data_IF_921303235349
#
_entry.id   IF_921303235349
#
_cell.length_a   1.000
_cell.length_b   1.000
_cell.length_c   1.000
_cell.angle_alpha   90.00
_cell.angle_beta   90.00
_cell.angle_gamma   90.00
#
_symmetry.space_group_name_H-M   'P 1'
#
loop_
_entity.id
_entity.type
_entity.pdbx_description
1 polymer ?
#
# COMPACT_ATOMS: atom_id res chain seq x y z
N UNK A 1 16.43 20.17 27.32
CA UNK A 1 15.44 19.69 27.49
C UNK A 1 14.47 19.56 26.26
N UNK A 2 14.57 20.62 25.58
CA UNK A 2 14.04 20.71 23.71
C UNK A 2 13.82 19.94 23.05
N UNK A 3 15.10 19.37 22.96
CA UNK A 3 15.80 18.53 21.77
C UNK A 3 15.19 16.75 21.19
N UNK A 4 14.89 16.42 22.73
CA UNK A 4 14.45 14.81 22.86
C UNK A 4 13.58 14.52 22.36
N UNK A 5 12.43 15.82 22.42
CA UNK A 5 10.82 15.76 22.05
C UNK A 5 10.56 15.97 20.73
N UNK A 6 11.76 16.86 19.81
CA UNK A 6 11.97 16.57 18.22
C UNK A 6 12.13 15.43 17.68
N UNK A 7 13.16 14.72 18.82
CA UNK A 7 13.53 13.48 18.09
C UNK A 7 12.30 12.52 18.08
N UNK A 8 11.35 12.32 18.97
CA UNK A 8 10.47 11.56 19.00
C UNK A 8 9.16 12.01 17.76
N UNK A 9 9.65 13.34 17.48
CA UNK A 9 8.17 13.23 16.46
C UNK A 9 8.34 13.35 15.47
N UNK A 10 9.34 12.99 14.72
CA UNK A 10 10.34 12.76 13.41
C UNK A 10 9.55 11.56 13.05
N UNK A 11 9.02 11.20 11.89
CA UNK A 11 8.83 9.50 11.68
C UNK A 11 9.80 8.82 10.82
N UNK A 12 11.10 9.62 10.43
CA UNK A 12 12.43 9.06 10.07
C UNK A 12 12.88 8.05 11.65
N UNK A 13 12.94 8.64 12.60
CA UNK A 13 13.30 7.78 13.30
C UNK A 13 12.62 6.71 14.00
N UNK A 14 11.36 7.05 13.99
CA UNK A 14 10.87 5.58 13.67
C UNK A 14 10.40 4.59 13.16
N UNK A 15 10.96 4.41 11.57
CA UNK A 15 11.39 3.55 10.48
C UNK A 15 12.41 3.22 11.07
N UNK A 16 13.67 3.69 11.37
CA UNK A 16 15.01 3.62 11.98
C UNK A 16 14.93 2.68 13.20
N UNK A 17 14.36 3.24 13.84
CA UNK A 17 14.01 2.41 15.17
C UNK A 17 12.82 0.84 15.34
N UNK A 18 11.76 1.01 14.21
CA UNK A 18 11.35 -0.25 13.64
C UNK A 18 12.52 -1.04 12.97
N UNK A 19 13.22 -0.52 12.05
CA UNK A 19 14.14 -1.95 11.39
C UNK A 19 15.23 -2.19 12.31
N UNK A 20 15.47 -1.11 13.31
CA UNK A 20 16.15 -1.45 14.78
C UNK A 20 15.84 -2.72 15.22
N UNK A 21 14.38 -2.90 15.72
CA UNK A 21 13.93 -4.03 16.14
C UNK A 21 13.66 -5.16 15.45
N UNK A 22 13.44 -4.76 14.30
CA UNK A 22 13.17 -6.24 13.37
C UNK A 22 14.74 -6.49 13.41
N UNK A 23 15.69 -5.94 12.97
CA UNK A 23 16.75 -6.98 13.36
C UNK A 23 16.96 -7.85 14.10
N UNK A 24 17.11 -7.14 15.23
CA UNK A 24 17.08 -7.36 16.60
C UNK A 24 16.12 -8.81 16.77
N UNK A 25 15.04 -8.91 16.49
CA UNK A 25 14.02 -9.93 16.08
C UNK A 25 14.46 -10.98 15.45
N UNK A 26 14.64 -10.43 14.32
CA UNK A 26 15.55 -11.93 13.39
C UNK A 26 16.78 -12.38 13.77
N UNK A 27 17.52 -11.58 14.59
CA UNK A 27 18.77 -11.95 15.20
C UNK A 27 18.54 -13.03 16.72
N UNK A 28 17.64 -12.45 17.10
CA UNK A 28 17.26 -13.44 18.61
C UNK A 28 17.33 -15.06 18.24
N UNK A 29 16.74 -15.64 17.42
CA UNK A 29 16.52 -16.42 16.97
C UNK A 29 16.92 -17.56 16.12
N UNK A 30 18.20 -16.83 15.61
CA UNK A 30 19.06 -17.59 14.91
C UNK A 30 19.54 -19.02 15.16
N UNK A 31 18.77 -19.74 15.61
CA UNK A 31 19.63 -21.33 15.79
C UNK A 31 21.04 -21.42 15.28
N UNK A 32 22.16 -22.09 16.23
CA UNK A 32 23.21 -21.74 15.43
C UNK A 32 23.74 -22.80 14.61
N UNK A 33 22.95 -23.92 13.91
CA UNK A 33 22.82 -24.70 13.23
C UNK A 33 21.74 -25.31 11.80
N UNK A 34 22.20 -24.94 10.94
CA UNK A 34 21.73 -24.76 9.93
C UNK A 34 21.12 -26.69 9.51
N UNK A 35 21.82 -27.20 9.92
CA UNK A 35 22.13 -28.52 9.34
C UNK A 35 21.47 -29.80 9.51
N UNK A 36 20.43 -29.69 10.42
CA UNK A 36 19.82 -30.65 11.04
C UNK A 36 18.34 -30.49 11.37
N UNK A 37 17.66 -30.16 11.08
CA UNK A 37 16.23 -29.69 11.09
C UNK A 37 15.59 -29.15 9.71
N UNK A 38 15.08 -30.08 8.94
CA UNK A 38 14.40 -30.02 7.46
C UNK A 38 12.84 -29.88 7.74
N UNK A 39 12.62 -30.04 9.19
CA UNK A 39 11.08 -30.52 9.77
C UNK A 39 10.41 -29.89 10.48
N UNK A 40 10.55 -28.66 10.97
CA UNK A 40 10.24 -27.29 11.56
C UNK A 40 9.40 -26.27 10.51
N UNK A 41 8.32 -27.03 10.01
CA UNK A 41 7.30 -25.49 9.27
C UNK A 41 6.98 -24.43 9.89
N UNK A 42 6.80 -24.88 11.31
CA UNK A 42 5.55 -23.88 11.98
C UNK A 42 6.81 -22.46 12.55
N UNK A 43 8.14 -22.79 12.74
CA UNK A 43 9.33 -21.83 13.73
C UNK A 43 9.37 -20.54 12.08
N UNK A 44 9.30 -21.09 11.25
CA UNK A 44 10.19 -20.17 10.23
C UNK A 44 9.38 -19.00 9.51
N UNK A 45 7.19 -19.81 9.59
CA UNK A 45 7.33 -18.37 9.26
C UNK A 45 6.78 -17.17 9.52
N UNK A 46 6.85 -16.81 10.52
CA UNK A 46 6.74 -15.20 11.02
C UNK A 46 8.19 -14.46 10.97
N UNK A 47 9.64 -15.55 11.22
CA UNK A 47 10.73 -14.67 10.40
C UNK A 47 10.44 -14.70 9.31
N UNK A 48 9.81 -15.33 7.75
CA UNK A 48 9.97 -14.36 7.18
C UNK A 48 9.11 -13.26 7.25
N UNK A 49 8.24 -13.35 7.50
CA UNK A 49 7.32 -12.10 7.39
C UNK A 49 8.01 -10.55 8.19
N UNK A 50 9.12 -10.72 8.99
CA UNK A 50 9.70 -9.98 9.71
C UNK A 50 10.89 -9.19 9.00
N UNK A 51 11.06 -10.66 8.20
CA UNK A 51 12.81 -10.41 7.33
C UNK A 51 12.02 -9.51 5.82
N UNK A 52 10.95 -9.96 5.60
CA UNK A 52 10.56 -9.22 4.08
C UNK A 52 9.73 -7.77 4.41
N UNK A 53 9.24 -7.41 5.55
CA UNK A 53 8.88 -6.08 5.72
C UNK A 53 10.48 -5.38 6.22
N UNK A 54 11.59 -5.89 6.99
CA UNK A 54 12.55 -5.63 7.22
C UNK A 54 13.42 -5.20 6.14
N UNK A 55 13.56 -6.12 4.89
CA UNK A 55 13.94 -5.17 3.62
C UNK A 55 13.39 -4.36 3.01
N UNK A 56 11.76 -4.38 2.96
CA UNK A 56 10.86 -3.29 2.57
C UNK A 56 11.58 -1.84 3.35
N UNK A 57 11.54 -1.71 4.43
CA UNK A 57 11.98 -0.87 5.38
C UNK A 57 13.37 -0.57 4.71
N UNK A 58 14.31 -0.92 4.77
CA UNK A 58 15.85 -0.65 4.26
C UNK A 58 15.94 -0.39 3.30
N UNK A 59 15.07 -1.10 2.07
CA UNK A 59 15.12 0.10 0.90
C UNK A 59 14.34 1.28 0.72
N UNK A 60 13.16 1.37 1.53
CA UNK A 60 12.54 2.81 1.61
C UNK A 60 13.49 3.71 2.29
N UNK A 61 14.17 3.44 3.40
CA UNK A 61 15.32 4.59 4.21
C UNK A 61 15.92 5.03 3.03
N UNK A 62 16.52 3.62 2.57
CA UNK A 62 17.97 3.52 1.23
C UNK A 62 17.30 5.23 0.41
N UNK A 63 16.17 4.50 -0.32
CA UNK A 63 15.80 5.74 -0.99
C UNK A 63 15.43 7.38 -0.59
N UNK A 64 15.22 7.20 0.85
CA UNK A 64 15.14 8.95 1.80
C UNK A 64 16.57 9.33 1.23
N UNK A 65 17.55 8.80 2.15
CA UNK A 65 18.40 9.44 2.23
C UNK A 65 19.19 9.25 0.36
N UNK A 66 18.87 8.41 -0.42
CA UNK A 66 19.43 8.92 -1.73
C UNK A 66 18.48 10.29 -2.11
N UNK A 67 17.48 10.99 -1.62
CA UNK A 67 16.51 12.20 -1.73
C UNK A 67 17.43 13.05 -1.10
N UNK A 68 18.74 13.07 -0.15
CA UNK A 68 19.44 13.94 0.69
C UNK A 68 20.50 14.57 -0.39
N UNK A 69 20.49 13.52 -1.88
CA UNK A 69 21.87 13.93 -2.76
C UNK A 69 21.21 15.03 -3.45
N UNK A 70 21.92 16.46 -3.85
CA UNK A 70 20.87 16.83 -4.79
C UNK A 70 20.74 17.38 -6.19
N UNK A 71 21.33 16.18 -6.63
CA UNK A 71 20.56 15.46 -7.93
C UNK A 71 18.99 14.83 -7.67
N UNK A 72 19.07 13.68 -6.95
CA UNK A 72 18.06 13.13 -6.90
C UNK A 72 17.16 13.64 -5.93
N UNK A 73 17.09 14.70 -5.03
CA UNK A 73 16.35 15.64 -4.12
C UNK A 73 14.95 15.69 -4.37
N UNK A 74 15.01 15.91 -5.78
CA UNK A 74 13.53 16.54 -6.37
C UNK A 74 13.32 15.48 -6.46
N UNK A 75 13.55 14.53 -7.09
CA UNK A 75 12.65 12.74 -7.53
C UNK A 75 12.17 12.53 -6.25
N UNK A 76 12.72 12.17 -5.46
CA UNK A 76 12.41 11.89 -3.99
C UNK A 76 11.03 12.77 -3.25
N UNK A 77 11.46 13.94 -3.12
CA UNK A 77 10.31 14.67 -2.63
C UNK A 77 8.89 14.91 -3.59
N UNK A 78 9.01 14.74 -4.25
CA UNK A 78 7.71 14.74 -5.91
C UNK A 78 7.08 13.33 -5.35
N UNK A 79 7.69 12.07 -5.14
CA UNK A 79 7.72 11.09 -4.72
C UNK A 79 6.53 11.21 -3.37
N UNK A 80 7.53 11.30 -2.19
CA UNK A 80 6.85 11.59 -0.97
C UNK A 80 5.77 12.44 -1.15
N UNK A 81 5.73 13.37 -1.67
CA UNK A 81 4.61 14.24 -1.86
C UNK A 81 3.14 13.31 -2.13
N UNK A 82 3.49 12.85 -3.54
CA UNK A 82 2.28 12.03 -4.22
C UNK A 82 2.11 10.74 -3.48
N UNK A 83 3.17 10.37 -2.71
CA UNK A 83 2.43 9.33 -1.89
C UNK A 83 1.63 9.68 -0.34
N UNK A 84 2.25 10.64 -0.08
CA UNK A 84 1.15 11.40 1.00
C UNK A 84 0.04 11.77 0.72
N UNK A 85 -0.26 12.78 -0.60
CA UNK A 85 -1.62 13.11 -0.72
C UNK A 85 -2.24 11.80 -1.13
N UNK A 86 -1.67 10.95 -2.30
CA UNK A 86 -2.30 9.46 -2.06
C UNK A 86 -3.04 8.78 -1.06
N UNK A 87 -2.20 9.16 -0.02
CA UNK A 87 -2.48 8.03 1.78
C UNK A 87 -3.86 9.08 1.70
N UNK A 88 -3.65 10.35 2.13
CA UNK A 88 -4.72 10.88 2.48
C UNK A 88 -5.86 10.90 1.45
N UNK A 89 -6.15 10.81 0.09
CA UNK A 89 -7.67 10.26 -0.47
C UNK A 89 -7.14 9.09 -0.46
N UNK A 90 -6.50 7.89 -0.34
CA UNK A 90 -7.40 6.88 0.11
C UNK A 90 -7.92 6.65 1.16
N UNK A 91 -7.44 7.26 2.76
CA UNK A 91 -8.29 7.06 3.44
C UNK A 91 -9.31 7.84 3.55
N UNK A 92 -9.82 8.80 3.21
CA UNK A 92 -10.89 10.33 2.61
C UNK A 92 -11.83 9.08 1.98
N UNK A 93 -11.35 7.80 0.95
CA UNK A 93 -12.73 7.17 0.56
C UNK A 93 -12.61 5.55 0.68
N UNK A 94 -11.59 5.37 2.14
CA UNK A 94 -11.50 4.01 2.72
C UNK A 94 -12.86 3.45 2.95
N UNK A 95 -13.70 4.12 3.31
CA UNK A 95 -15.34 3.74 3.89
C UNK A 95 -16.06 3.25 2.68
N UNK A 96 -16.04 3.75 1.42
CA UNK A 96 -16.55 3.29 0.20
C UNK A 96 -15.82 2.12 -0.42
N UNK A 97 -14.83 1.84 -0.08
CA UNK A 97 -13.51 0.48 -0.52
C UNK A 97 -14.21 -0.61 0.31
N UNK A 98 -14.48 -0.07 1.98
CA UNK A 98 -14.79 -0.93 3.07
C UNK A 98 -16.26 -1.90 2.37
N UNK A 99 -17.35 -0.22 2.35
CA UNK A 99 -18.72 -1.02 1.90
C UNK A 99 -18.50 -1.51 0.48
N UNK A 100 -17.84 -1.37 -0.41
CA UNK A 100 -18.09 -2.42 -1.47
C UNK A 100 -17.17 -3.73 -1.32
N UNK A 101 -16.44 -3.81 -0.63
CA UNK A 101 -15.40 -5.17 -0.10
C UNK A 101 -16.74 -6.07 0.48
N UNK A 102 -17.51 -5.25 1.79
CA UNK A 102 -18.64 -5.82 1.71
C UNK A 102 -19.42 -6.95 1.29
N UNK A 103 -20.10 -5.98 0.22
CA UNK A 103 -20.89 -5.80 -0.63
C UNK A 103 -20.64 -7.66 -0.91
N UNK A 104 -19.53 -7.29 -1.88
CA UNK A 104 -18.82 -8.22 -2.64
C UNK A 104 -18.49 -9.78 -1.80
N UNK A 105 -18.00 -9.47 -0.31
CA UNK A 105 -18.31 -10.46 0.49
C UNK A 105 -19.54 -11.59 0.95
N UNK A 106 -20.72 -10.51 0.45
CA UNK A 106 -22.07 -10.85 0.53
C UNK A 106 -22.41 -11.86 -0.60
N UNK A 107 -22.19 -11.00 -1.74
CA UNK A 107 -22.98 -11.25 -3.64
C UNK A 107 -22.05 -12.92 -3.72
N UNK A 108 -20.86 -12.60 -3.28
CA UNK A 108 -19.59 -13.83 -3.57
C UNK A 108 -18.93 -14.62 -2.83
N UNK A 109 -19.99 -15.53 -2.19
CA UNK A 109 -19.70 -16.22 -0.79
C UNK A 109 -18.82 -17.17 -0.72
N UNK A 110 -18.55 -17.90 -2.60
CA UNK A 110 -17.71 -18.83 -2.48
C UNK A 110 -16.52 -18.70 -3.28
N UNK A 111 -16.20 -17.55 -3.66
CA UNK A 111 -14.81 -16.79 -4.04
C UNK A 111 -14.00 -16.89 -3.39
N UNK A 112 -12.87 -17.28 -3.26
CA UNK A 112 -11.86 -17.77 -2.17
C UNK A 112 -11.19 -16.32 -1.66
N UNK A 113 -11.12 -15.20 -2.27
CA UNK A 113 -10.38 -14.22 -1.69
C UNK A 113 -11.95 -13.39 -0.97
N UNK A 114 -12.93 -13.63 -0.90
CA UNK A 114 -13.96 -13.08 -0.17
C UNK A 114 -14.82 -13.84 0.68
N UNK A 115 -14.07 -14.86 0.34
CA UNK A 115 -14.83 -16.13 1.88
C UNK A 115 -13.67 -15.99 3.27
N UNK A 116 -12.38 -15.99 3.06
CA UNK A 116 -11.11 -16.16 3.59
C UNK A 116 -11.39 -15.51 5.26
N UNK A 117 -11.00 -13.90 5.14
CA UNK A 117 -11.05 -12.74 6.21
C UNK A 117 -11.46 -11.53 5.40
N UNK A 118 -12.10 -10.47 6.04
CA UNK A 118 -12.59 -8.71 5.85
C UNK A 118 -11.22 -8.63 5.71
N UNK A 119 -9.95 -8.36 5.91
CA UNK A 119 -8.70 -8.37 5.46
C UNK A 119 -8.47 -8.22 3.77
N UNK A 120 -8.28 -9.39 3.65
CA UNK A 120 -8.33 -10.03 2.18
C UNK A 120 -9.17 -9.74 1.33
N UNK A 121 -10.51 -9.12 1.67
CA UNK A 121 -11.77 -9.08 0.64
C UNK A 121 -11.54 -7.60 0.49
N UNK A 122 -10.69 -6.66 1.45
CA UNK A 122 -10.57 -5.09 1.06
C UNK A 122 -9.18 -5.18 0.21
N UNK A 123 -8.31 -6.03 0.26
CA UNK A 123 -6.95 -5.80 -0.51
C UNK A 123 -7.12 -6.19 -1.84
N UNK A 124 -8.45 -7.61 -1.67
CA UNK A 124 -9.02 -8.01 -3.39
C UNK A 124 -9.79 -6.57 -3.81
N UNK A 125 -10.49 -5.73 -3.39
CA UNK A 125 -11.25 -4.72 -4.20
C UNK A 125 -9.94 -3.60 -4.06
N UNK A 126 -8.70 -3.45 -3.34
CA UNK A 126 -7.79 -2.59 -3.88
C UNK A 126 -7.44 -2.75 -4.99
N UNK A 127 -7.13 -4.22 -5.39
CA UNK A 127 -5.98 -4.36 -6.61
C UNK A 127 -7.86 -4.06 -7.58
N UNK A 128 -8.35 -4.56 -7.14
CA UNK A 128 -9.52 -4.39 -8.51
C UNK A 128 -9.85 -3.06 -8.89
N UNK A 129 -9.72 -1.98 -7.54
CA UNK A 129 -9.39 -0.33 -7.97
C UNK A 129 -8.99 -0.42 -8.67
N UNK A 130 -7.44 -0.96 -8.94
CA UNK A 130 -6.23 -0.89 -9.74
C UNK A 130 -6.01 -1.63 -11.01
N UNK A 131 -7.45 -1.77 -11.19
CA UNK A 131 -7.77 -2.64 -12.65
C UNK A 131 -7.92 -3.67 -13.14
N UNK A 132 -7.49 -4.68 -12.12
CA UNK A 132 -7.40 -6.19 -12.16
C UNK A 132 -8.92 -6.34 -11.58
N UNK A 133 -9.78 -6.63 -12.12
CA UNK A 133 -11.31 -7.11 -11.91
C UNK A 133 -11.59 -8.54 -12.04
N UNK A 134 -11.17 -9.32 -13.15
CA UNK A 134 -10.97 -10.91 -12.96
C UNK A 134 -12.72 -10.94 -13.50
N UNK A 135 -13.02 -10.30 -14.21
CA UNK A 135 -14.80 -10.39 -14.54
C UNK A 135 -15.25 -11.87 -14.65
N UNK A 136 -14.44 -12.32 -15.64
CA UNK A 136 -15.00 -13.80 -15.76
C UNK A 136 -14.62 -14.69 -14.82
N UNK A 137 -13.91 -14.99 -13.43
CA UNK A 137 -13.54 -15.67 -12.72
C UNK A 137 -14.71 -15.68 -11.48
N UNK A 138 -15.15 -14.08 -11.70
CA UNK A 138 -16.26 -13.60 -10.12
C UNK A 138 -17.51 -14.39 -11.27
N UNK A 139 -17.67 -14.79 -12.48
CA UNK A 139 -19.06 -15.16 -13.22
C UNK A 139 -19.33 -16.28 -13.24
N UNK A 140 -18.26 -16.68 -13.58
CA UNK A 140 -18.31 -18.90 -14.18
C UNK A 140 -17.92 -19.26 -13.02
N UNK A 141 -16.73 -19.31 -12.20
CA UNK A 141 -16.10 -20.14 -11.53
C UNK A 141 -17.28 -20.37 -10.39
N UNK A 142 -18.64 -19.35 -10.50
CA UNK A 142 -19.28 -19.95 -8.98
C UNK A 142 -20.61 -20.74 -9.71
N UNK A 143 -20.87 -21.25 -10.93
CA UNK A 143 -21.24 -22.66 -11.56
C UNK A 143 -23.15 -22.64 -11.52
N UNK A 144 -23.53 -21.31 -10.83
CA UNK A 144 -25.03 -21.10 -10.78
C UNK A 144 -25.01 -19.71 -11.79
N UNK A 145 -25.94 -20.45 -12.76
CA UNK A 145 -26.43 -19.00 -13.55
C UNK A 145 -27.55 -18.29 -12.73
N UNK A 146 -27.21 -17.77 -11.89
CA UNK A 146 -28.81 -17.38 -11.07
C UNK A 146 -27.87 -16.46 -10.22
N UNK A 147 -26.44 -16.15 -10.44
CA UNK A 147 -26.10 -15.15 -9.96
C UNK A 147 -26.67 -13.47 -10.77
N UNK A 148 -27.49 -13.69 -10.21
CA UNK A 148 -28.53 -12.19 -10.15
C UNK A 148 -27.59 -11.18 -10.52
N UNK A 149 -28.82 -10.67 -11.94
CA UNK A 149 -28.67 -9.08 -12.25
C UNK A 149 -27.87 -8.43 -10.97
N UNK A 150 -28.08 -8.55 -9.70
CA UNK A 150 -27.55 -7.70 -8.66
C UNK A 150 -26.30 -7.64 -9.16
N UNK A 151 -25.49 -8.66 -9.13
CA UNK A 151 -24.14 -9.20 -8.57
C UNK A 151 -23.31 -8.24 -10.61
N UNK A 152 -23.70 -8.41 -11.16
CA UNK A 152 -23.58 -7.56 -12.58
C UNK A 152 -23.88 -6.21 -12.47
N UNK A 153 -24.74 -5.70 -11.49
CA UNK A 153 -24.73 -4.04 -11.24
C UNK A 153 -24.06 -3.39 -10.41
N UNK A 154 -23.70 -4.62 -9.45
CA UNK A 154 -22.61 -4.25 -8.36
C UNK A 154 -21.61 -3.95 -9.08
N UNK A 155 -20.87 -4.76 -9.98
CA UNK A 155 -19.33 -4.37 -10.35
C UNK A 155 -19.43 -3.73 -11.75
N UNK A 156 -20.74 -3.24 -11.98
CA UNK A 156 -20.71 -2.38 -13.06
C UNK A 156 -20.59 -0.95 -12.12
N UNK A 157 -21.11 -0.89 -11.29
CA UNK A 157 -21.41 0.48 -10.28
C UNK A 157 -19.82 0.85 -9.56
N UNK A 158 -18.96 -0.73 -9.19
CA UNK A 158 -17.79 -0.28 -8.66
C UNK A 158 -16.64 0.02 -9.96
N UNK A 159 -16.94 -0.33 -10.79
CA UNK A 159 -15.84 -0.54 -11.98
C UNK A 159 -16.23 1.49 -12.47
N UNK A 160 -17.19 1.92 -12.82
CA UNK A 160 -17.57 3.33 -13.20
C UNK A 160 -17.09 3.78 -11.78
N UNK A 161 -17.51 4.12 -10.80
CA UNK A 161 -17.35 4.83 -9.80
C UNK A 161 -15.94 4.58 -9.50
N UNK A 162 -15.56 3.54 -8.84
CA UNK A 162 -14.32 3.42 -8.10
C UNK A 162 -12.82 2.94 -9.84
N UNK A 163 -13.08 2.50 -10.13
CA UNK A 163 -12.19 2.30 -11.17
C UNK A 163 -11.60 3.18 -12.46
N UNK A 164 -13.04 4.05 -12.73
CA UNK A 164 -12.66 4.99 -13.74
C UNK A 164 -13.05 6.57 -13.13
N UNK A 165 -13.51 7.14 -12.11
CA UNK A 165 -13.41 8.08 -11.40
C UNK A 165 -12.73 8.47 -10.72
N UNK A 166 -12.66 7.50 -9.12
CA UNK A 166 -11.76 7.81 -8.34
C UNK A 166 -9.94 7.27 -9.06
N UNK A 167 -9.80 6.77 -9.68
CA UNK A 167 -8.30 6.41 -10.25
C UNK A 167 -8.06 7.97 -11.42
N UNK A 168 -8.73 8.05 -11.90
CA UNK A 168 -8.92 9.35 -12.59
C UNK A 168 -8.41 10.71 -11.77
N UNK A 169 -9.26 11.18 -10.94
CA UNK A 169 -9.20 11.96 -9.93
C UNK A 169 -8.05 11.83 -8.97
N UNK A 170 -7.31 10.74 -9.00
CA UNK A 170 -6.04 10.40 -8.29
C UNK A 170 -4.75 10.75 -8.74
N UNK A 171 -4.72 10.33 -10.62
CA UNK A 171 -4.15 10.53 -11.29
C UNK A 171 -3.72 12.31 -11.55
N UNK A 172 -5.11 12.69 -11.92
CA UNK A 172 -5.41 14.20 -11.88
C UNK A 172 -4.75 15.28 -10.63
N UNK A 173 -4.97 14.81 -9.58
CA UNK A 173 -4.18 15.43 -8.25
C UNK A 173 -2.88 15.04 -8.18
N UNK A 174 -2.01 13.80 -8.56
CA UNK A 174 -0.60 14.08 -8.87
C UNK A 174 -0.21 15.00 -9.40
N UNK A 175 -0.95 14.71 -10.81
CA UNK A 175 -0.26 15.30 -11.84
C UNK A 175 -0.16 16.90 -11.20
N UNK A 176 -1.31 17.63 -10.50
CA UNK A 176 -1.35 18.70 -10.47
C UNK A 176 -0.42 19.21 -9.28
N UNK A 177 -0.10 18.32 -8.19
CA UNK A 177 0.69 18.45 -7.07
C UNK A 177 2.09 18.26 -7.79
N UNK A 178 2.77 17.44 -8.76
CA UNK A 178 3.94 17.68 -9.43
C UNK A 178 3.51 18.77 -10.40
N UNK A 179 2.79 19.75 -10.87
CA UNK A 179 3.38 20.82 -11.64
C UNK A 179 3.37 21.93 -10.63
N UNK A 180 2.81 22.07 -9.76
CA UNK A 180 3.02 23.10 -8.63
C UNK A 180 3.92 22.90 -7.93
N UNK A 181 4.75 21.78 -7.84
CA UNK A 181 6.15 21.89 -6.76
C UNK A 181 7.11 22.30 -8.41
N UNK A 182 7.09 21.93 -9.37
CA UNK A 182 7.89 22.39 -10.18
C UNK A 182 7.83 24.08 -10.56
N UNK A 183 6.66 24.92 -10.72
CA UNK A 183 6.93 26.12 -10.89
C UNK A 183 7.30 26.89 -9.51
N UNK A 184 6.94 26.61 -7.97
CA UNK A 184 7.84 26.72 -7.04
C UNK A 184 9.13 26.56 -7.06
N UNK A 185 10.05 25.45 -7.50
CA UNK A 185 10.93 25.42 -7.92
C UNK A 185 11.67 26.39 -9.11
N UNK A 186 10.60 26.55 -9.99
CA UNK A 186 11.36 27.32 -10.74
C UNK A 186 11.37 29.28 -10.58
N UNK A 187 10.21 29.22 -9.77
CA UNK A 187 10.38 30.76 -8.93
C UNK A 187 11.36 30.81 -8.06
N UNK A 188 11.46 29.91 -7.08
CA UNK A 188 12.80 29.82 -6.09
C UNK A 188 14.58 30.02 -6.65
N UNK A 189 14.37 29.43 -7.91
CA UNK A 189 15.72 29.39 -8.96
C UNK A 189 15.77 31.03 -9.39
N UNK A 190 14.29 31.18 -9.94
CA UNK A 190 14.54 32.82 -10.60
C UNK A 190 14.54 34.22 -9.95
N UNK A 191 14.58 33.74 -8.05
CA UNK A 191 14.26 34.90 -7.38
C UNK A 191 16.32 34.57 -6.90
N UNK A 192 16.59 33.70 -7.08
CA UNK A 192 18.18 33.16 -6.69
C UNK A 192 19.34 34.20 -7.59
N UNK A 193 19.09 34.14 -8.85
CA UNK A 193 19.85 34.40 -9.56
C UNK A 193 19.98 35.34 -9.98
#
# INVERSE_FOLDING_TARGET
MHSRKAYFFNWENWVQLTIIVDVILISFHRDPLPALDKYSPLVESWQHHFAAIGVFLVWGELMLMIGRLPTFGIYVQMFTTVAKNFSKFLAAYFCLLVAFALSFCVLFPNYQSFNVLLPAAIVKTLVMMAGEIEYENFIYENGDALFSFTGHLMILIFTVLVSIILMNLLVGLAVSDIQVKSLLIVDVVNFVI
#
